data_IF_864711371617
#
_entry.id   IF_864711371617
#
_cell.length_a   1.000
_cell.length_b   1.000
_cell.length_c   1.000
_cell.angle_alpha   90.00
_cell.angle_beta   90.00
_cell.angle_gamma   90.00
#
_symmetry.space_group_name_H-M   'P 1'
#
loop_
_entity.id
_entity.type
_entity.pdbx_description
1 polymer ?
#
# COMPACT_ATOMS: atom_id res chain seq x y z
N UNK A 1 -4.71 27.11 -17.81
CA UNK A 1 -5.31 27.25 -19.21
C UNK A 1 -5.59 25.49 -19.94
N UNK A 2 -5.04 24.66 -19.39
CA UNK A 2 -4.80 23.41 -20.88
C UNK A 2 -5.84 22.60 -20.68
N UNK A 3 -6.64 22.38 -19.84
CA UNK A 3 -7.78 21.41 -19.82
C UNK A 3 -8.86 21.70 -20.22
N UNK A 4 -9.27 23.97 -20.46
CA UNK A 4 -10.29 24.03 -21.69
C UNK A 4 -10.24 23.53 -22.71
N UNK A 5 -8.60 23.65 -23.61
CA UNK A 5 -8.59 23.03 -25.09
C UNK A 5 -7.73 21.93 -25.20
N UNK A 6 -8.20 21.09 -24.16
CA UNK A 6 -8.18 19.76 -24.04
C UNK A 6 -9.15 18.42 -25.40
N UNK A 7 -8.21 18.13 -26.24
CA UNK A 7 -9.28 17.60 -27.61
C UNK A 7 -9.80 16.32 -27.26
N UNK A 8 -9.09 15.55 -25.92
CA UNK A 8 -9.30 14.50 -25.31
C UNK A 8 -11.04 14.49 -24.51
N UNK A 9 -10.91 15.90 -24.15
CA UNK A 9 -12.22 16.15 -23.22
C UNK A 9 -12.86 17.50 -23.48
N UNK A 10 -13.82 17.47 -24.73
CA UNK A 10 -14.07 18.68 -25.30
C UNK A 10 -15.83 18.96 -24.49
N UNK A 11 -16.06 17.73 -23.90
CA UNK A 11 -17.19 18.19 -23.07
C UNK A 11 -17.59 18.99 -22.30
N UNK A 12 -15.93 19.18 -21.59
CA UNK A 12 -15.88 19.81 -20.26
C UNK A 12 -15.88 21.63 -20.72
N UNK A 13 -15.56 21.89 -22.23
CA UNK A 13 -15.32 22.96 -22.69
C UNK A 13 -17.06 23.48 -22.69
N UNK A 14 -17.98 22.40 -23.36
CA UNK A 14 -19.09 22.51 -23.60
C UNK A 14 -19.93 23.09 -22.16
N UNK A 15 -19.72 21.95 -21.02
CA UNK A 15 -20.29 22.30 -19.68
C UNK A 15 -19.81 23.72 -19.37
N UNK A 16 -18.79 24.62 -19.29
CA UNK A 16 -18.52 25.68 -19.41
C UNK A 16 -19.03 26.80 -20.39
N UNK A 17 -19.31 26.78 -21.46
CA UNK A 17 -20.02 27.61 -22.57
C UNK A 17 -21.47 27.89 -21.95
N UNK A 18 -21.97 26.31 -21.90
CA UNK A 18 -23.37 26.56 -21.38
C UNK A 18 -23.73 26.95 -19.97
N UNK A 19 -22.51 26.97 -18.98
CA UNK A 19 -22.87 27.86 -18.12
C UNK A 19 -22.78 26.76 -16.87
N UNK A 20 -22.90 25.27 -17.01
CA UNK A 20 -22.77 24.94 -15.96
C UNK A 20 -21.68 24.42 -14.96
N UNK A 21 -20.65 25.12 -15.82
CA UNK A 21 -19.34 25.38 -14.67
C UNK A 21 -18.93 26.67 -14.60
N UNK A 22 -19.03 27.64 -13.47
CA UNK A 22 -19.18 29.11 -13.31
C UNK A 22 -17.40 29.58 -14.19
N UNK A 23 -17.45 30.48 -14.55
CA UNK A 23 -15.94 30.85 -14.88
C UNK A 23 -14.95 31.17 -14.08
N UNK A 24 -15.70 31.62 -12.85
CA UNK A 24 -14.39 32.14 -11.76
C UNK A 24 -14.05 30.50 -10.76
N UNK A 25 -14.91 29.52 -10.96
CA UNK A 25 -14.95 28.08 -10.35
C UNK A 25 -13.72 27.39 -10.67
N UNK A 26 -13.72 27.44 -12.47
CA UNK A 26 -12.64 26.94 -12.48
C UNK A 26 -11.24 27.73 -12.40
N UNK A 27 -10.95 28.22 -11.49
CA UNK A 27 -9.87 29.15 -11.04
C UNK A 27 -9.44 28.07 -9.56
N UNK A 28 -10.79 27.92 -9.37
CA UNK A 28 -10.53 26.95 -7.69
C UNK A 28 -10.66 25.27 -8.05
N UNK A 29 -10.79 24.79 -9.23
CA UNK A 29 -11.14 23.61 -9.12
C UNK A 29 -9.62 22.83 -9.24
N UNK A 30 -9.79 21.78 -8.83
CA UNK A 30 -8.30 20.73 -8.81
C UNK A 30 -7.99 20.25 -10.53
N UNK A 31 -6.92 19.75 -10.83
CA UNK A 31 -6.93 19.08 -11.88
C UNK A 31 -7.81 17.77 -11.98
N UNK A 32 -7.53 16.98 -11.13
CA UNK A 32 -8.45 15.66 -11.41
C UNK A 32 -9.66 15.60 -11.11
N UNK A 33 -10.48 17.02 -11.06
CA UNK A 33 -12.03 17.59 -11.02
C UNK A 33 -12.19 18.13 -12.68
N UNK A 34 -11.48 18.86 -13.11
CA UNK A 34 -11.39 18.97 -14.68
C UNK A 34 -11.26 17.49 -15.87
N UNK A 35 -11.14 16.50 -15.44
CA UNK A 35 -11.16 15.69 -16.21
C UNK A 35 -12.45 15.08 -16.71
N UNK A 36 -12.00 14.07 -17.73
CA UNK A 36 -13.49 13.52 -18.12
C UNK A 36 -13.87 12.51 -17.48
N UNK A 37 -15.34 12.51 -17.17
CA UNK A 37 -15.77 11.69 -16.46
C UNK A 37 -15.78 10.22 -15.78
N UNK A 38 -15.51 9.71 -17.45
CA UNK A 38 -14.53 8.41 -17.40
C UNK A 38 -13.17 8.06 -16.98
N UNK A 39 -12.41 8.74 -17.41
CA UNK A 39 -10.92 8.82 -16.40
C UNK A 39 -11.17 9.24 -15.27
N UNK A 40 -12.37 9.87 -14.91
CA UNK A 40 -12.78 10.32 -13.29
C UNK A 40 -13.18 9.50 -12.61
N UNK A 41 -13.97 8.09 -13.02
CA UNK A 41 -13.90 7.45 -12.67
C UNK A 41 -12.83 5.84 -12.24
N UNK A 42 -12.09 6.15 -13.02
CA UNK A 42 -11.05 5.27 -13.63
C UNK A 42 -9.87 5.75 -12.47
N UNK A 43 -9.82 7.01 -11.99
CA UNK A 43 -8.78 8.04 -11.10
C UNK A 43 -9.39 7.17 -9.62
N UNK A 44 -10.89 7.07 -9.64
CA UNK A 44 -11.68 6.49 -8.13
C UNK A 44 -11.01 5.08 -8.04
N UNK A 45 -10.94 3.74 -9.31
CA UNK A 45 -10.85 3.11 -8.72
C UNK A 45 -9.37 2.63 -8.78
N UNK A 46 -8.75 3.19 -9.51
CA UNK A 46 -7.00 3.34 -9.10
C UNK A 46 -6.58 3.63 -7.36
N UNK A 47 -7.18 4.88 -7.06
CA UNK A 47 -7.45 5.15 -5.76
C UNK A 47 -7.90 3.98 -4.93
N UNK A 48 -9.01 3.89 -4.96
CA UNK A 48 -9.50 2.36 -4.07
C UNK A 48 -8.44 1.42 -4.04
N UNK A 49 -8.29 0.66 -5.42
CA UNK A 49 -7.14 -0.36 -5.08
C UNK A 49 -5.93 0.43 -4.78
N UNK A 50 -5.29 1.25 -4.81
CA UNK A 50 -4.29 1.55 -3.67
C UNK A 50 -4.13 1.26 -2.11
N UNK A 51 -5.39 2.23 -2.11
CA UNK A 51 -6.21 2.26 -0.48
C UNK A 51 -6.20 1.07 0.08
N UNK A 52 -6.40 0.23 -0.68
CA UNK A 52 -7.21 -1.41 -0.16
C UNK A 52 -5.88 -2.17 -0.05
N UNK A 53 -4.88 -1.79 -0.98
CA UNK A 53 -3.36 -2.64 -1.13
C UNK A 53 -2.66 -2.27 0.17
N UNK A 54 -2.58 -0.88 0.61
CA UNK A 54 -2.05 -0.37 1.36
C UNK A 54 -2.60 -0.84 3.14
N UNK A 55 -3.70 -0.85 2.82
CA UNK A 55 -4.30 -1.56 4.22
C UNK A 55 -3.57 -3.45 4.32
N UNK A 56 -3.65 -4.16 3.17
CA UNK A 56 -3.51 -4.94 3.58
C UNK A 56 -1.66 -5.86 4.00
N UNK A 57 -1.09 -4.20 3.28
CA UNK A 57 0.38 -5.01 3.08
C UNK A 57 0.55 -4.98 4.71
N UNK A 58 0.46 -5.32 5.93
CA UNK A 58 1.56 -4.95 7.09
C UNK A 58 2.83 -5.38 6.54
N UNK A 59 3.94 -5.23 7.03
CA UNK A 59 5.56 -5.37 6.93
C UNK A 59 5.87 -6.47 6.48
N UNK A 60 5.89 -7.04 5.50
CA UNK A 60 6.45 -8.70 4.93
C UNK A 60 7.59 -8.91 5.97
N UNK A 61 6.74 -10.22 6.88
CA UNK A 61 7.57 -11.01 8.14
C UNK A 61 8.17 -11.88 7.14
N UNK A 62 9.98 -11.71 7.11
CA UNK A 62 10.61 -12.18 6.32
C UNK A 62 10.13 -14.13 7.37
N UNK A 63 9.80 -14.69 6.25
CA UNK A 63 8.97 -16.18 6.91
C UNK A 63 10.03 -17.15 6.38
N UNK A 64 10.92 -18.07 7.33
CA UNK A 64 11.44 -19.19 6.87
C UNK A 64 10.78 -20.46 7.32
N UNK A 65 11.09 -21.79 7.21
CA UNK A 65 10.43 -23.10 6.69
C UNK A 65 11.17 -23.83 7.97
N UNK A 66 12.86 -23.38 8.29
CA UNK A 66 13.24 -23.92 9.22
C UNK A 66 13.42 -24.97 10.49
N UNK A 67 12.28 -23.82 10.82
CA UNK A 67 11.58 -24.36 11.63
C UNK A 67 9.96 -24.87 12.40
N UNK A 68 10.02 -25.75 12.77
CA UNK A 68 8.39 -26.04 13.42
C UNK A 68 8.22 -25.30 14.65
N UNK A 69 6.94 -24.80 14.84
CA UNK A 69 6.41 -24.25 16.20
C UNK A 69 5.64 -25.23 16.74
N UNK A 70 6.23 -25.62 18.35
CA UNK A 70 5.34 -26.48 18.83
C UNK A 70 4.12 -26.31 19.43
N UNK A 71 3.75 -25.42 19.72
CA UNK A 71 2.43 -24.60 19.34
C UNK A 71 1.32 -25.46 18.56
N UNK A 72 1.47 -24.08 17.32
CA UNK A 72 0.43 -24.64 16.40
C UNK A 72 0.76 -25.48 14.78
N UNK A 73 2.53 -26.12 15.14
CA UNK A 73 2.48 -27.54 14.32
C UNK A 73 3.28 -26.84 13.25
N UNK A 74 2.77 -25.65 12.64
CA UNK A 74 3.40 -24.70 11.17
C UNK A 74 4.93 -24.94 11.39
N UNK A 75 4.91 -24.47 10.01
CA UNK A 75 6.32 -24.12 9.94
C UNK A 75 6.92 -22.31 9.41
N UNK A 76 5.71 -21.66 9.53
CA UNK A 76 5.61 -20.16 9.35
C UNK A 76 6.46 -19.46 10.77
N UNK A 77 7.94 -19.50 10.28
CA UNK A 77 8.88 -18.88 11.53
C UNK A 77 9.47 -17.75 10.88
N UNK A 78 9.46 -16.61 11.46
CA UNK A 78 10.78 -15.65 11.98
C UNK A 78 11.97 -15.92 12.11
N UNK A 79 12.93 -16.08 12.46
CA UNK A 79 14.22 -15.62 12.79
C UNK A 79 15.25 -14.70 12.83
N UNK A 80 15.62 -14.26 14.13
CA UNK A 80 17.08 -13.42 13.89
C UNK A 80 18.16 -13.81 15.15
N UNK A 81 19.48 -13.40 14.44
CA UNK A 81 20.41 -13.88 15.19
C UNK A 81 20.82 -12.37 15.44
N UNK A 82 21.15 -12.54 17.12
CA UNK A 82 21.83 -11.94 17.82
C UNK A 82 22.87 -12.77 19.32
N UNK A 83 23.98 -11.68 19.17
CA UNK A 83 25.24 -12.18 19.86
C UNK A 83 24.85 -11.90 21.46
N UNK A 84 24.42 -12.82 22.29
CA UNK A 84 23.87 -12.25 23.93
C UNK A 84 25.27 -12.56 24.76
N UNK A 85 25.95 -12.83 24.47
CA UNK A 85 27.43 -13.84 25.30
C UNK A 85 28.67 -12.95 24.63
N UNK A 86 29.54 -13.46 25.91
CA UNK A 86 30.94 -12.93 25.11
C UNK A 86 31.40 -13.44 23.52
N UNK A 87 32.19 -12.70 23.16
CA UNK A 87 32.82 -12.82 22.05
C UNK A 87 32.95 -14.33 21.30
N UNK A 88 33.77 -15.06 22.64
CA UNK A 88 34.02 -16.97 22.26
C UNK A 88 33.00 -17.71 22.23
N UNK A 89 31.61 -16.94 22.13
CA UNK A 89 30.58 -17.74 22.03
C UNK A 89 29.88 -17.63 20.88
N UNK A 90 29.06 -18.51 20.04
CA UNK A 90 28.67 -18.91 18.79
C UNK A 90 26.85 -18.12 19.36
N UNK A 91 26.64 -16.72 18.21
CA UNK A 91 25.33 -16.53 18.07
C UNK A 91 24.01 -17.05 18.62
N UNK A 92 23.23 -16.26 19.15
CA UNK A 92 21.95 -16.56 19.92
C UNK A 92 20.89 -17.05 18.57
N UNK A 93 20.32 -17.88 18.14
CA UNK A 93 18.98 -17.58 17.20
C UNK A 93 17.94 -17.24 17.87
N UNK A 94 17.27 -16.70 17.58
CA UNK A 94 15.83 -16.17 18.46
C UNK A 94 14.84 -16.08 17.14
N UNK A 95 14.14 -16.86 17.32
CA UNK A 95 12.55 -17.74 16.82
C UNK A 95 11.77 -17.53 17.05
N UNK A 96 10.94 -16.95 16.20
CA UNK A 96 9.04 -16.25 15.98
C UNK A 96 8.25 -16.92 15.39
N UNK A 97 7.37 -17.84 15.76
CA UNK A 97 6.23 -18.36 15.08
C UNK A 97 5.13 -17.09 14.58
N UNK A 98 5.13 -17.34 13.21
CA UNK A 98 4.47 -15.93 12.22
C UNK A 98 2.52 -16.39 12.89
N UNK A 99 2.43 -17.01 12.62
CA UNK A 99 1.29 -17.76 13.29
C UNK A 99 0.69 -17.49 14.28
N UNK A 100 1.38 -18.26 15.64
CA UNK A 100 1.11 -17.90 16.80
C UNK A 100 1.66 -16.98 17.55
N UNK A 101 2.36 -16.47 17.25
CA UNK A 101 3.29 -15.25 17.85
C UNK A 101 4.70 -16.35 19.41
N UNK A 102 4.69 -17.31 19.40
CA UNK A 102 5.79 -18.14 20.52
C UNK A 102 7.07 -17.50 19.94
N UNK A 103 8.02 -17.30 20.88
CA UNK A 103 8.94 -17.15 20.46
C UNK A 103 9.67 -18.00 21.72
N UNK A 104 10.91 -18.16 20.94
CA UNK A 104 11.84 -18.99 21.68
C UNK A 104 13.54 -19.02 21.23
N UNK A 105 14.53 -19.43 22.29
CA UNK A 105 15.39 -19.50 21.59
C UNK A 105 15.95 -20.99 20.56
N UNK A 106 16.85 -20.97 19.49
CA UNK A 106 17.54 -22.05 19.37
C UNK A 106 18.88 -21.89 19.27
N UNK A 107 19.81 -22.60 20.07
CA UNK A 107 21.19 -22.55 21.06
C UNK A 107 21.88 -23.88 20.04
#
# INVERSE_FOLDING_TARGET
MFNIRDTKNPDFRRKVLLGHVKPERILEMSTPEMVSDQRQLENEKIKKRALFECERAGAPKATTDQFKCSKCGKKETAYHQMQTRSADEPMTTFVTCVTCGKNWKFC
#
